data_IF_475646143316
#
_entry.id   IF_475646143316
#
_cell.length_a   1.000
_cell.length_b   1.000
_cell.length_c   1.000
_cell.angle_alpha   90.00
_cell.angle_beta   90.00
_cell.angle_gamma   90.00
#
_symmetry.space_group_name_H-M   'P 1'
#
loop_
_entity.id
_entity.type
_entity.pdbx_description
1 polymer ?
#
# COMPACT_ATOMS: atom_id res chain seq x y z
N UNK A 1 -0.24 -6.64 5.93
CA UNK A 1 1.24 -7.41 6.06
C UNK A 1 1.45 -7.22 7.42
N UNK A 2 1.52 -7.91 8.33
CA UNK A 2 2.17 -7.86 9.55
C UNK A 2 3.54 -8.31 9.44
N UNK A 3 4.75 -7.44 9.89
CA UNK A 3 5.82 -7.84 9.53
C UNK A 3 6.19 -8.72 10.72
N UNK A 4 6.76 -10.47 10.83
CA UNK A 4 6.82 -10.83 11.80
C UNK A 4 8.36 -10.64 11.70
N UNK A 5 9.14 -10.42 10.97
CA UNK A 5 10.51 -11.44 11.36
C UNK A 5 11.23 -9.47 10.17
N UNK A 6 11.63 -8.80 10.84
CA UNK A 6 12.25 -7.46 10.23
C UNK A 6 13.35 -7.74 9.55
N UNK A 7 14.31 -8.86 9.66
CA UNK A 7 15.67 -9.42 9.26
C UNK A 7 15.35 -10.04 8.23
N UNK A 8 13.92 -10.68 7.91
CA UNK A 8 13.50 -11.76 6.72
C UNK A 8 13.18 -10.56 5.59
N UNK A 9 12.12 -9.22 6.69
CA UNK A 9 11.58 -8.60 5.28
C UNK A 9 12.90 -8.02 4.66
N UNK A 10 13.90 -6.85 5.27
CA UNK A 10 14.97 -6.34 5.00
C UNK A 10 15.67 -7.33 3.90
N UNK A 11 15.99 -8.37 4.03
CA UNK A 11 16.72 -9.55 3.20
C UNK A 11 15.95 -9.39 1.63
N UNK A 12 14.41 -9.56 1.72
CA UNK A 12 13.75 -10.27 0.95
C UNK A 12 13.31 -8.80 -0.33
N UNK A 13 13.34 -7.51 0.85
CA UNK A 13 13.21 -6.17 0.22
C UNK A 13 14.36 -6.01 -1.20
N UNK A 14 15.79 -6.39 -0.29
CA UNK A 14 16.97 -5.53 -1.07
C UNK A 14 17.15 -6.79 -2.48
N UNK A 15 16.79 -8.21 -2.26
CA UNK A 15 16.79 -9.41 -3.16
C UNK A 15 15.89 -9.32 -4.13
N UNK A 16 14.73 -8.75 -3.65
CA UNK A 16 13.82 -7.98 -4.84
C UNK A 16 14.06 -6.91 -5.60
N UNK A 17 15.11 -6.09 -5.47
CA UNK A 17 15.50 -4.95 -6.02
C UNK A 17 17.04 -5.36 -6.50
N UNK A 18 17.31 -6.47 -6.58
CA UNK A 18 18.75 -6.78 -7.25
C UNK A 18 19.87 -6.51 -6.75
N UNK A 19 19.94 -6.08 -5.45
CA UNK A 19 20.95 -6.02 -4.68
C UNK A 19 21.51 -7.34 -4.18
N UNK A 20 23.07 -7.51 -4.34
CA UNK A 20 23.89 -8.50 -3.76
C UNK A 20 23.98 -8.73 -2.55
N UNK A 21 23.57 -9.67 -1.55
CA UNK A 21 23.52 -9.77 0.18
C UNK A 21 24.99 -10.20 0.31
N UNK A 22 25.52 -9.48 0.76
CA UNK A 22 27.33 -10.02 1.22
C UNK A 22 27.30 -10.55 2.51
N UNK A 23 26.42 -10.27 3.20
CA UNK A 23 26.75 -11.30 4.48
C UNK A 23 25.61 -11.21 5.45
N UNK A 24 24.77 -11.79 5.73
CA UNK A 24 23.38 -12.48 6.34
C UNK A 24 23.37 -13.52 7.20
N UNK A 25 23.76 -12.80 8.95
CA UNK A 25 23.97 -13.47 10.23
C UNK A 25 23.16 -13.20 11.19
N UNK A 26 22.43 -14.19 11.46
CA UNK A 26 21.72 -13.47 13.45
C UNK A 26 20.92 -11.96 13.74
N UNK A 27 20.47 -11.54 12.27
CA UNK A 27 20.12 -10.18 12.49
C UNK A 27 20.84 -9.01 12.49
N UNK A 28 21.92 -9.31 11.37
CA UNK A 28 22.90 -8.42 10.82
C UNK A 28 23.11 -8.49 9.40
N UNK A 29 22.63 -7.90 8.54
CA UNK A 29 22.67 -7.92 7.06
C UNK A 29 23.06 -7.11 6.54
N UNK A 30 24.45 -7.49 5.57
CA UNK A 30 25.10 -6.62 4.80
C UNK A 30 25.04 -6.87 3.49
N UNK A 31 24.40 -5.42 2.69
CA UNK A 31 24.26 -5.51 1.03
C UNK A 31 24.87 -4.61 0.27
N UNK A 32 25.36 -4.96 -0.86
CA UNK A 32 25.42 -4.15 -1.74
C UNK A 32 24.50 -3.49 -3.16
N UNK A 33 24.26 -2.02 -2.71
CA UNK A 33 23.39 -1.37 -3.41
C UNK A 33 23.76 -1.32 -4.84
N UNK A 34 22.77 -1.38 -5.59
CA UNK A 34 22.61 -1.76 -7.06
C UNK A 34 22.58 0.31 -7.44
N UNK A 35 22.72 0.85 -8.21
CA UNK A 35 23.17 2.62 -8.33
C UNK A 35 21.59 2.93 -8.54
N UNK A 36 20.25 2.34 -8.55
CA UNK A 36 19.21 2.79 -8.62
C UNK A 36 19.09 2.73 -7.03
N UNK A 37 19.18 1.93 -6.21
CA UNK A 37 18.77 1.81 -4.87
C UNK A 37 19.48 2.54 -3.86
N UNK A 38 20.99 2.76 -4.22
CA UNK A 38 21.55 4.11 -3.79
C UNK A 38 21.18 5.28 -3.95
N UNK A 39 20.54 5.84 -5.15
CA UNK A 39 19.81 6.76 -5.10
C UNK A 39 18.59 7.08 -4.68
N UNK A 40 17.96 5.99 -4.23
CA UNK A 40 16.58 5.82 -3.80
C UNK A 40 17.13 6.19 -2.50
N UNK A 41 17.66 5.44 -1.37
CA UNK A 41 17.71 5.14 -0.40
C UNK A 41 19.05 6.40 0.46
N UNK A 42 20.36 6.27 -0.42
CA UNK A 42 21.54 6.76 0.66
C UNK A 42 21.49 8.12 0.42
N UNK A 43 20.27 9.09 -0.24
CA UNK A 43 20.25 10.61 0.26
C UNK A 43 21.43 11.06 -0.76
N UNK A 44 22.50 10.92 -1.59
CA UNK A 44 23.20 11.18 -2.29
C UNK A 44 23.19 11.93 -3.58
N UNK A 45 22.05 12.82 -3.88
CA UNK A 45 21.41 13.01 -5.30
C UNK A 45 22.74 13.63 -5.78
N UNK A 46 23.56 14.55 -5.25
CA UNK A 46 24.68 15.38 -5.97
C UNK A 46 25.48 14.48 -6.45
N UNK A 47 26.13 13.13 -5.85
CA UNK A 47 27.20 12.30 -6.61
C UNK A 47 26.58 11.83 -7.93
N UNK A 48 25.08 11.01 -7.48
CA UNK A 48 24.91 10.71 -8.99
C UNK A 48 24.45 11.42 -10.11
N UNK A 49 24.20 12.88 -9.94
CA UNK A 49 23.80 13.81 -10.74
C UNK A 49 25.24 14.26 -11.28
N UNK A 50 26.25 14.25 -10.80
CA UNK A 50 27.57 14.48 -11.14
C UNK A 50 28.00 13.27 -12.04
N UNK A 51 28.03 12.02 -11.56
CA UNK A 51 28.19 10.48 -12.02
C UNK A 51 27.84 10.66 -13.70
N UNK A 52 26.62 10.50 -13.65
CA UNK A 52 25.79 10.92 -14.50
C UNK A 52 25.82 12.12 -15.47
N UNK A 53 26.69 12.93 -15.20
CA UNK A 53 26.53 14.13 -16.29
C UNK A 53 27.86 13.84 -16.65
N UNK A 54 29.17 13.09 -16.25
CA UNK A 54 30.23 12.60 -16.83
C UNK A 54 29.71 11.57 -17.43
N UNK A 55 29.35 10.84 -17.65
CA UNK A 55 28.88 9.47 -18.22
C UNK A 55 29.71 8.36 -17.31
N UNK A 56 30.00 8.67 -16.55
CA UNK A 56 30.94 7.58 -15.40
C UNK A 56 29.96 6.34 -14.93
N UNK A 57 30.67 5.11 -14.96
CA UNK A 57 29.33 4.57 -14.17
C UNK A 57 29.75 4.61 -12.25
N UNK A 58 28.25 4.19 -11.84
CA UNK A 58 28.24 5.22 -10.47
C UNK A 58 29.24 3.73 -9.87
N UNK A 59 29.40 4.17 -8.55
CA UNK A 59 30.21 3.77 -7.44
C UNK A 59 28.79 3.49 -5.93
N UNK A 60 27.65 2.48 -6.12
CA UNK A 60 27.21 2.50 -4.83
C UNK A 60 27.37 1.66 -3.96
N UNK A 61 27.48 2.41 -2.19
CA UNK A 61 27.50 1.89 -1.55
C UNK A 61 27.20 0.53 -0.99
N UNK A 62 27.86 -0.15 0.17
CA UNK A 62 27.76 -0.81 0.82
C UNK A 62 26.92 -0.90 1.91
N UNK A 63 25.97 -1.39 2.60
CA UNK A 63 25.03 -0.76 3.55
C UNK A 63 25.05 -2.25 4.83
N UNK A 64 25.21 -1.95 5.89
CA UNK A 64 24.99 -3.43 7.05
C UNK A 64 23.94 -2.70 8.03
N UNK A 65 22.76 -2.94 8.15
CA UNK A 65 21.67 -3.28 9.05
C UNK A 65 21.92 -4.41 9.84
N UNK A 66 21.42 -4.03 11.22
CA UNK A 66 21.02 -4.24 12.58
C UNK A 66 19.78 -4.48 12.67
N UNK A 67 19.02 -5.90 13.04
CA UNK A 67 18.14 -5.75 13.84
C UNK A 67 17.99 -6.89 14.86
N UNK A 68 18.93 -7.45 15.26
CA UNK A 68 19.01 -8.15 16.86
C UNK A 68 20.06 -6.47 17.49
N UNK A 69 18.98 -6.89 18.83
CA UNK A 69 19.09 -5.98 19.70
C UNK A 69 20.63 -6.05 20.52
N UNK A 70 21.17 -7.42 20.57
CA UNK A 70 22.28 -7.57 21.27
C UNK A 70 23.02 -7.42 20.29
N UNK A 71 23.42 -7.09 19.21
CA UNK A 71 24.36 -7.07 18.15
C UNK A 71 24.24 -5.57 17.66
N UNK A 72 23.73 -4.66 18.70
CA UNK A 72 23.71 -3.19 18.39
C UNK A 72 25.09 -2.68 18.26
N UNK A 73 26.03 -3.13 19.35
CA UNK A 73 27.69 -2.29 19.21
C UNK A 73 28.45 -2.90 17.97
N UNK A 74 28.04 -3.49 17.35
CA UNK A 74 28.72 -3.87 15.46
C UNK A 74 28.78 -2.78 14.93
N UNK A 75 29.77 -2.36 13.71
CA UNK A 75 29.52 -1.63 12.76
C UNK A 75 28.36 -1.50 11.99
N UNK A 76 27.23 -0.74 11.58
CA UNK A 76 25.96 -1.43 11.21
C UNK A 76 24.75 -0.02 11.63
N UNK A 77 23.81 0.11 10.66
CA UNK A 77 22.66 1.17 10.94
C UNK A 77 21.81 0.45 11.86
N UNK A 78 21.22 0.61 13.18
CA UNK A 78 20.51 -0.24 13.66
C UNK A 78 18.89 0.27 12.71
N UNK A 79 17.88 -0.80 12.55
CA UNK A 79 16.73 -0.87 12.13
C UNK A 79 15.77 -1.55 13.35
N UNK A 80 14.92 -0.86 13.49
CA UNK A 80 13.63 -1.27 14.43
C UNK A 80 12.18 -0.58 13.35
N UNK A 81 11.43 -0.94 13.92
CA UNK A 81 9.91 -0.38 13.21
C UNK A 81 9.99 1.02 13.22
N UNK A 82 10.36 1.74 14.13
CA UNK A 82 10.13 3.53 14.11
C UNK A 82 11.58 3.95 13.62
N UNK A 83 12.30 3.24 13.17
CA UNK A 83 13.46 3.85 12.35
C UNK A 83 13.13 4.40 10.53
N UNK A 84 14.42 5.64 10.71
CA UNK A 84 13.35 6.66 9.59
C UNK A 84 13.71 5.52 8.46
N UNK A 85 14.77 5.04 8.82
CA UNK A 85 15.40 3.97 7.00
C UNK A 85 14.19 2.84 6.94
N UNK A 86 13.42 2.31 7.91
CA UNK A 86 12.64 1.56 7.42
C UNK A 86 11.22 2.35 7.22
N UNK A 87 10.89 3.50 7.50
CA UNK A 87 10.06 3.92 7.10
C UNK A 87 10.57 4.29 5.49
N UNK A 88 11.68 4.74 4.99
CA UNK A 88 11.98 5.22 3.95
C UNK A 88 12.24 3.74 2.80
N UNK A 89 12.20 2.49 3.74
CA UNK A 89 11.61 1.39 2.73
C UNK A 89 10.53 1.37 2.45
N UNK A 90 9.65 1.25 3.94
CA UNK A 90 8.08 1.29 3.00
C UNK A 90 7.56 2.26 2.21
N UNK A 91 8.50 3.39 1.93
CA UNK A 91 7.55 4.50 1.34
C UNK A 91 7.93 4.15 0.25
N UNK A 92 9.19 3.65 -0.46
CA UNK A 92 9.84 3.32 -1.76
C UNK A 92 9.02 1.71 -1.93
N UNK A 93 8.85 1.05 -1.51
CA UNK A 93 7.44 0.00 -1.56
C UNK A 93 6.69 0.51 -1.69
N UNK A 94 5.52 0.96 -1.05
CA UNK A 94 4.65 1.25 -1.63
C UNK A 94 4.85 2.65 -2.57
N UNK A 95 5.79 3.11 -3.03
CA UNK A 95 5.36 3.88 -4.48
C UNK A 95 6.13 3.23 -5.75
N UNK A 96 6.60 1.41 -5.77
CA UNK A 96 7.27 1.09 -6.72
C UNK A 96 5.74 -0.04 -6.56
N UNK A 97 5.11 -0.42 -5.87
CA UNK A 97 4.07 -2.06 -5.99
C UNK A 97 3.05 -1.27 -5.83
N UNK A 98 2.72 -0.17 -6.21
CA UNK A 98 1.37 0.40 -7.02
C UNK A 98 0.69 -0.11 -7.97
N UNK A 99 1.21 -0.80 -9.30
CA UNK A 99 0.78 -1.39 -10.57
C UNK A 99 1.93 -2.29 -11.11
N UNK A 100 0.98 -2.79 -11.32
CA UNK A 100 1.87 -4.74 -11.64
C UNK A 100 0.74 -4.92 -12.70
N UNK A 101 1.56 -5.86 -13.48
CA UNK A 101 1.28 -6.42 -14.50
C UNK A 101 1.85 -8.07 -14.52
N UNK A 102 1.00 -8.98 -14.61
CA UNK A 102 1.13 -10.31 -14.17
C UNK A 102 0.28 -11.74 -15.24
N UNK A 103 0.92 -12.24 -15.29
CA UNK A 103 0.60 -13.63 -16.42
C UNK A 103 0.36 -14.95 -15.53
N UNK A 104 -0.72 -15.58 -15.60
CA UNK A 104 -0.43 -17.06 -15.20
C UNK A 104 0.12 -17.95 -16.28
N UNK A 105 1.01 -18.56 -15.26
CA UNK A 105 1.80 -19.41 -16.12
C UNK A 105 1.31 -20.90 -15.48
N UNK A 106 0.08 -21.13 -16.70
CA UNK A 106 0.24 -22.51 -16.51
C UNK A 106 0.80 -23.14 -17.60
N UNK A 107 1.62 -24.61 -16.73
CA UNK A 107 2.70 -25.45 -17.53
C UNK A 107 2.10 -26.44 -18.50
N UNK A 108 1.09 -25.62 -19.39
CA UNK A 108 0.57 -26.25 -20.74
C UNK A 108 1.23 -26.18 -21.76
N UNK A 109 1.49 -26.96 -23.00
CA UNK A 109 1.78 -27.16 -23.72
C UNK A 109 1.06 -26.44 -25.17
N UNK A 110 -0.03 -26.31 -25.02
CA UNK A 110 -1.16 -26.10 -25.62
C UNK A 110 -1.23 -24.33 -25.37
N UNK A 111 -1.94 -23.66 -26.85
CA UNK A 111 -1.81 -22.10 -26.72
C UNK A 111 -3.38 -21.75 -26.45
N UNK A 112 -3.05 -21.25 -25.29
CA UNK A 112 -4.05 -20.68 -24.16
C UNK A 112 -4.32 -19.21 -24.10
N UNK A 113 -5.54 -18.60 -24.12
CA UNK A 113 -5.51 -17.27 -24.30
C UNK A 113 -5.87 -16.98 -22.70
N UNK A 114 -5.10 -15.80 -22.50
CA UNK A 114 -5.33 -14.79 -21.03
C UNK A 114 -5.97 -13.80 -21.07
N UNK A 115 -7.30 -13.90 -20.46
CA UNK A 115 -8.55 -13.30 -19.99
C UNK A 115 -7.66 -11.84 -18.85
N UNK A 116 -7.76 -10.71 -19.63
CA UNK A 116 -7.52 -9.75 -18.76
C UNK A 116 -8.55 -9.41 -17.20
N UNK A 117 -7.67 -9.22 -16.20
CA UNK A 117 -8.17 -9.11 -15.00
C UNK A 117 -7.81 -7.94 -14.01
N UNK A 118 -8.78 -6.33 -14.39
CA UNK A 118 -8.26 -5.67 -13.45
C UNK A 118 -8.35 -5.96 -11.80
N UNK A 119 -7.60 -6.03 -10.86
CA UNK A 119 -7.55 -6.10 -9.83
C UNK A 119 -6.90 -4.66 -8.79
N UNK A 120 -7.92 -4.58 -7.69
CA UNK A 120 -7.78 -3.45 -6.83
C UNK A 120 -7.98 -3.63 -5.59
N UNK A 121 -6.94 -3.52 -4.78
CA UNK A 121 -6.98 -3.34 -3.23
C UNK A 121 -7.15 -2.18 -2.81
N UNK A 122 -8.22 -2.20 -2.18
CA UNK A 122 -8.62 -0.72 -1.57
C UNK A 122 -8.54 -0.74 0.00
N UNK A 123 -8.29 0.10 0.37
CA UNK A 123 -8.35 0.52 2.02
C UNK A 123 -9.51 1.69 2.53
N UNK A 124 -10.66 1.04 3.04
CA UNK A 124 -11.44 2.16 3.93
C UNK A 124 -11.45 2.28 5.01
N UNK A 125 -11.04 3.52 5.18
CA UNK A 125 -10.78 3.84 6.90
C UNK A 125 -11.87 4.87 7.44
N UNK A 126 -12.63 3.98 8.22
CA UNK A 126 -14.04 4.70 8.82
C UNK A 126 -13.40 5.71 10.63
N UNK A 127 -13.00 7.18 10.01
CA UNK A 127 -12.52 8.09 10.89
C UNK A 127 -14.00 8.75 11.96
N UNK A 128 -13.60 8.92 13.45
CA UNK A 128 -15.09 9.39 13.49
C UNK A 128 -14.24 9.27 15.59
N UNK A 129 -14.85 9.00 16.72
CA UNK A 129 -14.36 8.75 18.06
C UNK A 129 -13.82 7.32 17.49
N UNK A 130 -13.84 6.39 16.65
CA UNK A 130 -12.92 5.33 16.56
C UNK A 130 -12.64 4.95 14.91
N UNK A 131 -10.95 4.61 14.95
CA UNK A 131 -10.68 4.28 13.66
C UNK A 131 -11.24 2.91 13.36
N UNK A 132 -11.60 2.31 12.50
CA UNK A 132 -11.63 1.06 12.23
C UNK A 132 -11.25 1.32 10.46
N UNK A 133 -10.02 0.38 10.11
CA UNK A 133 -9.49 -0.06 8.58
C UNK A 133 -10.14 -1.34 8.94
N UNK A 134 -10.82 -1.12 7.24
CA UNK A 134 -11.15 -2.47 6.48
C UNK A 134 -10.28 -2.59 5.05
N UNK A 135 -9.72 -3.63 4.39
CA UNK A 135 -9.30 -4.18 3.35
C UNK A 135 -9.76 -4.76 2.32
N UNK A 136 -10.49 -4.03 1.61
CA UNK A 136 -10.75 -5.17 0.67
C UNK A 136 -10.52 -5.16 -0.73
N UNK A 137 -10.66 -6.83 -1.38
CA UNK A 137 -9.59 -7.16 -2.80
C UNK A 137 -10.41 -7.32 -4.13
N UNK A 138 -10.99 -6.61 -4.88
CA UNK A 138 -11.70 -6.78 -6.00
C UNK A 138 -11.33 -7.17 -7.17
N UNK A 139 -11.46 -8.06 -7.76
CA UNK A 139 -11.16 -8.40 -9.30
C UNK A 139 -12.08 -7.88 -10.20
N UNK A 140 -12.19 -7.24 -11.13
CA UNK A 140 -12.64 -7.01 -12.35
C UNK A 140 -12.70 -7.57 -13.26
N UNK A 141 -13.64 -8.61 -14.42
CA UNK A 141 -13.02 -8.96 -15.57
C UNK A 141 -13.36 -7.85 -16.76
N UNK A 142 -12.45 -7.69 -17.50
CA UNK A 142 -12.22 -6.62 -18.48
C UNK A 142 -13.03 -7.32 -20.05
N UNK A 143 -13.34 -8.11 -20.03
CA UNK A 143 -14.07 -9.12 -20.79
C UNK A 143 -16.04 -8.83 -20.73
N UNK A 144 -16.33 -9.29 -19.89
CA UNK A 144 -17.61 -9.49 -19.27
C UNK A 144 -17.79 -8.09 -18.20
N UNK A 145 -16.92 -7.86 -17.66
CA UNK A 145 -17.44 -6.86 -16.11
C UNK A 145 -17.51 -7.85 -15.04
N UNK A 146 -17.79 -8.98 -15.36
CA UNK A 146 -18.05 -10.04 -13.43
C UNK A 146 -17.55 -9.34 -13.05
N UNK A 147 -17.50 -8.91 -11.57
CA UNK A 147 -16.41 -8.21 -10.56
C UNK A 147 -16.79 -9.83 -9.06
N UNK A 148 -15.80 -10.20 -8.81
CA UNK A 148 -15.62 -10.61 -7.94
C UNK A 148 -14.61 -10.09 -6.66
N UNK A 149 -14.53 -11.06 -5.20
CA UNK A 149 -13.94 -10.65 -3.89
C UNK A 149 -14.48 -11.67 -3.27
N UNK A 150 -13.22 -12.33 -2.44
CA UNK A 150 -12.11 -11.18 -2.31
C UNK A 150 -10.68 -11.79 -3.16
N UNK A 151 -10.57 -11.27 -4.31
CA UNK A 151 -9.48 -11.74 -5.31
C UNK A 151 -8.61 -12.02 -5.02
N UNK A 152 -7.62 -11.51 -4.08
CA UNK A 152 -6.26 -11.45 -3.73
C UNK A 152 -6.18 -12.89 -3.14
N UNK A 153 -6.97 -13.74 -2.37
CA UNK A 153 -6.53 -15.13 -2.28
C UNK A 153 -7.48 -15.60 -2.80
N UNK A 154 -7.45 -15.30 -4.19
CA UNK A 154 -8.17 -16.66 -4.93
C UNK A 154 -6.84 -16.46 -5.97
N UNK A 155 -6.14 -15.48 -6.43
CA UNK A 155 -4.64 -15.01 -6.76
C UNK A 155 -3.59 -15.46 -6.09
N UNK A 156 -3.41 -15.51 -4.92
CA UNK A 156 -2.37 -16.41 -3.86
C UNK A 156 -1.82 -17.65 -3.90
N UNK A 157 -2.78 -18.72 -4.66
CA UNK A 157 -2.79 -19.83 -4.88
C UNK A 157 -2.74 -20.53 -6.78
N UNK A 158 -2.49 -19.09 -7.27
CA UNK A 158 -1.86 -18.90 -8.80
C UNK A 158 -0.41 -18.49 -9.08
N UNK A 159 0.26 -19.56 -9.80
CA UNK A 159 1.12 -18.90 -10.26
C UNK A 159 1.63 -17.71 -11.32
N UNK A 160 1.87 -16.63 -10.70
CA UNK A 160 1.74 -15.34 -11.70
C UNK A 160 3.45 -15.05 -11.82
N UNK A 161 3.50 -14.30 -12.95
CA UNK A 161 4.93 -14.00 -13.82
C UNK A 161 5.05 -12.85 -14.19
N UNK A 162 5.56 -11.81 -14.18
CA UNK A 162 6.03 -11.09 -15.21
C UNK A 162 6.14 -10.87 -16.46
N UNK A 163 6.16 -11.93 -17.24
CA UNK A 163 6.60 -11.93 -18.79
C UNK A 163 5.40 -13.33 -18.94
N UNK A 164 4.73 -12.36 -20.41
CA UNK A 164 4.23 -13.79 -21.14
C UNK A 164 4.84 -14.85 -21.02
N UNK A 165 4.10 -16.18 -21.10
CA UNK A 165 4.29 -17.57 -20.88
C UNK A 165 4.44 -17.86 -22.47
N UNK A 166 5.26 -18.50 -22.78
CA UNK A 166 5.13 -19.62 -24.27
C UNK A 166 3.75 -20.14 -24.28
N UNK A 167 3.60 -19.94 -25.53
CA UNK A 167 2.32 -20.50 -26.09
C UNK A 167 1.44 -19.56 -25.19
N UNK A 168 0.72 -18.33 -24.79
CA UNK A 168 0.01 -17.58 -23.91
C UNK A 168 -0.04 -16.56 -25.14
N UNK A 169 -1.14 -16.12 -25.25
CA UNK A 169 -1.86 -14.91 -25.95
C UNK A 169 -2.60 -14.26 -25.12
N UNK A 170 -2.49 -13.04 -25.37
CA UNK A 170 -3.40 -11.60 -24.18
C UNK A 170 -5.03 -12.22 -25.03
N UNK A 171 -6.35 -11.96 -24.79
CA UNK A 171 -7.26 -11.48 -25.25
C UNK A 171 -7.12 -9.61 -24.65
N UNK A 172 -7.60 -9.13 -25.59
CA UNK A 172 -8.16 -7.58 -26.05
C UNK A 172 -9.30 -7.44 -25.06
N UNK A 173 -9.01 -6.47 -24.19
CA UNK A 173 -10.23 -6.20 -23.01
C UNK A 173 -11.32 -5.88 -24.07
N UNK A 174 -12.47 -5.66 -23.72
CA UNK A 174 -13.49 -5.09 -24.07
C UNK A 174 -13.91 -3.81 -23.58
N UNK A 175 -13.58 -3.84 -22.08
CA UNK A 175 -13.97 -2.52 -21.30
C UNK A 175 -12.32 -1.85 -21.09
N UNK A 176 -12.46 -0.51 -21.16
CA UNK A 176 -11.36 0.37 -20.94
C UNK A 176 -11.17 0.19 -19.30
N UNK A 177 -9.80 0.57 -18.85
CA UNK A 177 -9.32 0.98 -17.85
C UNK A 177 -10.19 2.05 -16.77
N UNK A 178 -10.01 2.93 -17.27
CA UNK A 178 -10.97 4.07 -16.50
C UNK A 178 -12.38 3.66 -16.09
N UNK A 179 -13.39 2.85 -17.43
CA UNK A 179 -14.56 2.57 -17.06
C UNK A 179 -14.56 1.54 -16.06
N UNK A 180 -13.80 0.54 -16.27
CA UNK A 180 -13.69 -0.27 -15.58
C UNK A 180 -13.43 -0.25 -13.54
N UNK A 181 -12.38 1.12 -13.60
CA UNK A 181 -11.79 1.45 -12.50
C UNK A 181 -13.48 2.60 -11.83
N UNK A 182 -14.28 3.25 -12.72
CA UNK A 182 -14.96 4.13 -12.47
C UNK A 182 -15.81 2.83 -11.73
N UNK A 183 -16.55 1.58 -12.84
CA UNK A 183 -17.48 0.42 -11.89
C UNK A 183 -16.75 0.06 -10.87
N UNK A 184 -15.61 -0.21 -10.48
CA UNK A 184 -15.40 -0.63 -8.76
C UNK A 184 -15.54 0.47 -8.34
N UNK A 185 -15.31 1.82 -8.31
CA UNK A 185 -15.93 2.51 -7.00
C UNK A 185 -17.44 3.01 -6.49
N UNK A 186 -18.04 2.85 -7.88
CA UNK A 186 -19.57 2.65 -7.76
C UNK A 186 -20.05 1.52 -6.86
N UNK A 187 -19.31 0.27 -7.19
CA UNK A 187 -19.78 -0.89 -6.20
C UNK A 187 -19.49 -0.79 -4.93
N UNK A 188 -17.92 -0.02 -4.86
CA UNK A 188 -17.65 0.28 -3.14
C UNK A 188 -18.53 1.63 -2.35
N UNK A 189 -18.81 2.60 -3.47
CA UNK A 189 -19.96 3.05 -2.73
C UNK A 189 -20.93 2.27 -2.34
N UNK A 190 -22.09 1.79 -3.41
CA UNK A 190 -23.23 0.64 -3.44
C UNK A 190 -22.77 -0.26 -1.61
N UNK A 191 -21.54 -0.76 -1.61
CA UNK A 191 -21.42 -1.62 -0.30
C UNK A 191 -21.44 -0.35 0.97
N UNK A 192 -20.77 0.51 0.93
CA UNK A 192 -20.75 1.41 2.19
C UNK A 192 -22.21 2.23 2.05
N UNK A 193 -23.07 2.06 0.89
CA UNK A 193 -24.38 2.39 1.43
C UNK A 193 -25.44 1.72 1.90
N UNK A 194 -24.83 0.46 1.79
CA UNK A 194 -25.66 -0.89 2.59
C UNK A 194 -24.95 -1.64 4.47
N UNK A 195 -23.98 -0.64 4.78
CA UNK A 195 -23.47 -0.34 5.88
C UNK A 195 -24.30 0.56 7.06
N UNK A 196 -24.28 0.08 8.28
CA UNK A 196 -24.84 1.00 9.50
C UNK A 196 -24.17 2.38 9.62
N UNK A 197 -25.11 3.13 9.80
CA UNK A 197 -24.26 4.58 10.10
C UNK A 197 -24.43 5.10 11.57
N UNK A 198 -24.68 4.06 12.24
CA UNK A 198 -24.58 4.28 14.33
C UNK A 198 -22.93 4.91 14.61
N UNK A 199 -22.15 4.50 13.53
CA UNK A 199 -20.93 4.56 14.53
C UNK A 199 -20.72 6.41 14.22
N UNK A 200 -20.76 6.89 12.91
CA UNK A 200 -21.01 8.07 12.63
C UNK A 200 -22.14 8.72 13.43
N UNK A 201 -23.15 8.67 13.77
CA UNK A 201 -23.72 9.64 14.95
C UNK A 201 -23.50 9.56 15.64
N UNK A 202 -22.89 8.15 16.65
CA UNK A 202 -21.84 8.36 17.73
C UNK A 202 -21.08 9.60 17.75
N UNK A 203 -20.48 9.29 16.67
CA UNK A 203 -18.67 10.43 16.44
C UNK A 203 -20.09 11.87 16.57
N UNK A 204 -20.96 12.23 15.89
CA UNK A 204 -21.32 13.40 15.74
C UNK A 204 -21.79 13.80 17.33
N UNK A 205 -22.51 12.74 17.78
CA UNK A 205 -22.97 13.23 19.65
C UNK A 205 -22.08 13.31 20.28
N UNK A 206 -21.15 12.35 20.24
CA UNK A 206 -19.43 12.79 21.13
C UNK A 206 -18.94 14.18 20.60
N UNK A 207 -18.98 14.76 19.31
CA UNK A 207 -18.21 16.01 18.75
C UNK A 207 -19.14 16.85 19.53
N UNK A 208 -20.27 16.95 19.62
CA UNK A 208 -21.31 17.94 20.00
C UNK A 208 -21.17 18.21 21.57
N UNK A 209 -21.18 16.73 22.04
CA UNK A 209 -20.66 16.92 23.56
C UNK A 209 -19.59 17.42 24.47
N UNK A 210 -18.39 17.29 23.55
CA UNK A 210 -16.83 18.15 23.71
C UNK A 210 -17.22 19.36 23.38
N UNK A 211 -17.66 19.58 21.82
CA UNK A 211 -17.69 21.18 21.95
C UNK A 211 -18.80 21.87 22.51
N UNK A 212 -19.59 21.43 23.38
CA UNK A 212 -19.92 22.69 24.54
C UNK A 212 -19.46 22.16 25.82
N UNK A 213 -18.95 20.88 25.84
CA UNK A 213 -18.19 21.23 27.14
C UNK A 213 -16.82 22.54 27.35
N UNK A 214 -15.95 22.29 25.53
CA UNK A 214 -15.56 23.35 25.60
C UNK A 214 -15.80 24.85 25.72
N UNK A 215 -16.78 25.00 25.23
CA UNK A 215 -17.17 26.27 25.21
C UNK A 215 -17.60 26.77 26.53
N UNK A 216 -18.52 25.83 27.37
CA UNK A 216 -18.84 26.14 28.84
C UNK A 216 -17.52 26.49 29.38
N UNK A 217 -16.70 26.01 29.24
CA UNK A 217 -15.10 26.61 29.90
C UNK A 217 -14.75 27.94 29.62
N UNK A 218 -14.98 27.85 28.27
CA UNK A 218 -14.60 30.03 28.05
C UNK A 218 -15.60 30.77 27.98
N UNK A 219 -16.58 30.14 28.14
CA UNK A 219 -18.11 31.51 28.95
C UNK A 219 -17.86 32.68 28.99
N UNK A 220 -16.76 32.63 30.42
CA UNK A 220 -16.89 33.57 31.53
C UNK A 220 -15.91 34.61 30.83
N UNK A 221 -14.70 34.10 29.70
CA UNK A 221 -13.49 35.12 29.79
C UNK A 221 -14.01 35.44 28.08
N UNK A 222 -15.06 36.11 27.37
CA UNK A 222 -15.48 36.31 26.05
C UNK A 222 -15.33 37.70 26.05
N UNK A 223 -14.53 38.51 27.02
CA UNK A 223 -13.84 39.29 26.36
C UNK A 223 -12.55 39.53 25.63
N UNK A 224 -11.83 38.11 26.22
CA UNK A 224 -10.17 38.43 25.98
C UNK A 224 -9.83 37.47 24.28
N UNK A 225 -9.70 38.74 23.36
CA UNK A 225 -9.05 38.49 21.88
C UNK A 225 -8.35 36.92 21.66
N UNK A 226 -7.21 36.79 22.92
CA UNK A 226 -6.50 35.86 22.69
C UNK A 226 -7.11 33.88 22.93
N UNK A 227 -7.99 34.38 24.17
CA UNK A 227 -8.49 33.60 24.60
C UNK A 227 -9.62 32.89 23.80
N UNK A 228 -10.43 33.45 22.97
CA UNK A 228 -11.53 33.83 21.60
C UNK A 228 -10.60 32.79 20.70
N UNK A 229 -9.26 33.05 19.95
CA UNK A 229 -8.60 32.52 19.07
C UNK A 229 -8.34 31.10 19.92
N UNK A 230 -7.75 30.68 20.84
CA UNK A 230 -7.70 29.27 21.58
C UNK A 230 -8.49 28.54 21.74
N UNK A 231 -10.05 29.38 21.69
CA UNK A 231 -11.31 28.67 21.95
C UNK A 231 -11.51 27.75 20.57
N UNK A 232 -11.43 28.95 19.34
CA UNK A 232 -11.89 28.54 17.79
C UNK A 232 -10.21 27.05 17.21
N UNK A 233 -9.42 27.95 17.57
CA UNK A 233 -8.26 26.80 17.47
C UNK A 233 -8.58 25.27 18.27
N UNK A 234 -8.66 24.73 19.50
CA UNK A 234 -9.08 24.23 19.93
C UNK A 234 -10.40 22.96 19.52
N UNK A 235 -11.77 24.06 18.87
CA UNK A 235 -12.89 23.48 18.49
C UNK A 235 -12.91 22.86 16.84
N UNK A 236 -11.39 23.44 16.09
CA UNK A 236 -11.26 22.80 14.85
C UNK A 236 -10.38 21.66 15.30
N UNK A 237 -9.67 21.72 16.09
CA UNK A 237 -8.52 20.12 16.55
C UNK A 237 -9.77 19.07 16.64
N UNK A 238 -10.94 19.56 17.68
CA UNK A 238 -12.19 18.83 18.06
C UNK A 238 -13.00 18.14 16.80
N UNK A 239 -13.07 19.09 16.02
CA UNK A 239 -13.69 19.04 14.64
C UNK A 239 -12.76 17.86 13.83
N UNK A 240 -11.69 18.54 14.17
CA UNK A 240 -10.85 17.21 12.94
C UNK A 240 -10.53 15.62 13.53
N UNK A 241 -10.64 15.53 14.79
CA UNK A 241 -10.52 14.31 15.51
C UNK A 241 -11.73 13.63 15.21
N UNK A 242 -13.17 13.84 15.32
CA UNK A 242 -14.66 13.08 16.04
C UNK A 242 -15.21 13.64 14.08
N UNK A 243 -15.41 14.17 13.75
CA UNK A 243 -15.97 14.74 12.70
C UNK A 243 -16.07 13.36 11.54
N UNK A 244 -17.42 12.50 11.39
CA UNK A 244 -17.42 11.16 10.91
C UNK A 244 -16.43 11.36 9.17
N UNK A 245 -15.82 10.68 8.93
CA UNK A 245 -15.14 10.56 7.90
C UNK A 245 -14.77 9.25 7.58
N UNK A 246 -15.35 8.87 6.11
CA UNK A 246 -15.11 8.00 5.11
C UNK A 246 -13.85 7.47 4.42
N UNK A 247 -12.32 7.54 4.80
CA UNK A 247 -11.81 7.58 3.96
C UNK A 247 -11.59 6.32 2.52
N UNK A 248 -11.13 6.63 1.40
CA UNK A 248 -11.64 5.12 0.60
C UNK A 248 -9.95 5.23 -0.22
N UNK A 249 -8.97 4.59 0.38
CA UNK A 249 -7.50 4.58 -0.23
C UNK A 249 -7.25 3.37 -1.07
N UNK A 250 -7.05 3.42 -2.37
CA UNK A 250 -6.46 2.42 -3.31
C UNK A 250 -4.98 2.40 -3.01
N UNK A 251 -4.90 1.10 -2.19
CA UNK A 251 -3.23 0.50 -2.13
C UNK A 251 -2.34 0.00 -2.86
N UNK A 252 -3.06 -0.19 -3.87
CA UNK A 252 -1.81 -0.93 -4.93
C UNK A 252 -3.54 -1.63 -6.25
N UNK A 253 -2.71 -1.36 -7.12
CA UNK A 253 -3.60 -2.40 -8.58
C UNK A 253 -2.75 -3.21 -9.39
N UNK A 254 -3.34 -4.02 -9.93
CA UNK A 254 -2.76 -4.64 -11.18
C UNK A 254 -3.56 -4.98 -12.19
N UNK A 255 -3.13 -5.64 -13.39
CA UNK A 255 -3.41 -6.07 -14.53
C UNK A 255 -3.04 -7.95 -14.38
N UNK A 256 -4.15 -8.25 -14.24
CA UNK A 256 -3.38 -9.88 -14.07
C UNK A 256 -4.08 -10.70 -15.57
N UNK A 257 -3.46 -11.45 -15.80
CA UNK A 257 -4.53 -12.02 -17.27
C UNK A 257 -4.16 -14.01 -17.11
N UNK A 258 -5.43 -14.08 -16.83
CA UNK A 258 -5.62 -15.87 -16.33
C UNK A 258 -6.24 -16.20 -17.24
N UNK A 259 -5.95 -17.64 -17.31
CA UNK A 259 -6.38 -19.04 -18.05
C UNK A 259 -7.65 -19.06 -18.29
N UNK A 260 -8.59 -19.22 -19.06
CA UNK A 260 -9.90 -19.41 -19.05
C UNK A 260 -10.48 -20.56 -18.16
N UNK A 261 -9.72 -21.61 -17.38
CA UNK A 261 -9.67 -22.80 -16.41
C UNK A 261 -9.87 -21.77 -15.25
N UNK A 262 -8.62 -21.04 -14.65
CA UNK A 262 -8.73 -20.19 -13.58
C UNK A 262 -9.33 -18.94 -13.19
N UNK A 263 -10.09 -18.45 -15.20
CA UNK A 263 -10.81 -17.36 -14.29
C UNK A 263 -12.45 -18.04 -14.14
N UNK A 264 -12.67 -19.51 -14.64
CA UNK A 264 -14.05 -19.98 -14.40
C UNK A 264 -13.83 -20.53 -13.01
N UNK A 265 -12.64 -20.93 -12.29
CA UNK A 265 -12.71 -21.42 -10.92
C UNK A 265 -12.61 -20.44 -9.97
N UNK A 266 -12.25 -18.97 -10.55
CA UNK A 266 -12.48 -17.27 -9.90
C UNK A 266 -14.07 -16.75 -9.96
N UNK A 267 -14.77 -17.02 -11.36
CA UNK A 267 -15.74 -16.94 -11.20
C UNK A 267 -17.30 -18.10 -9.89
N UNK A 268 -16.55 -19.19 -10.03
CA UNK A 268 -17.64 -20.31 -9.62
C UNK A 268 -17.50 -20.18 -8.24
N UNK A 269 -16.85 -19.84 -7.36
CA UNK A 269 -16.64 -19.72 -5.96
C UNK A 269 -17.17 -18.29 -5.42
N UNK A 270 -18.08 -17.56 -6.50
CA UNK A 270 -18.83 -16.66 -5.43
C UNK A 270 -20.22 -16.64 -5.15
#
# INVERSE_FOLDING_TARGET
>A
MAIENLHKFLSDYFLANQCELLDNENGKVTIQLTDKMDELIMNRPFYWHYIKQIGQQGQPMKITFITNPDRQNEQGEWVHFGSPRLHQIFRTLSKQGKITRQYEQSGSVYRQPLIPWLVLNIKISYQGKHKKDELLSYGLQLINGTLVSPMMEKLSKLNLQPVIPDYCYTISPLIHNKSAYQRMIRYVQDYLRTKDYTWAKESWDHLYAEGKLLEHFYKEDQADKEKQNQLQQALSEIESRFRPRISIDIINGGLFYLSQESSNVVRSSS
#
